data_IF_474409406436
#
_entry.id   IF_474409406436
#
_cell.length_a   1.000
_cell.length_b   1.000
_cell.length_c   1.000
_cell.angle_alpha   90.00
_cell.angle_beta   90.00
_cell.angle_gamma   90.00
#
_symmetry.space_group_name_H-M   'P 1'
#
loop_
_entity.id
_entity.type
_entity.pdbx_description
1 polymer ?
#
# COMPACT_ATOMS: atom_id res chain seq x y z
N UNK A 1 4.98 8.22 4.99
CA UNK A 1 4.61 7.78 3.95
C UNK A 1 3.86 6.25 4.10
N UNK A 2 3.18 5.95 3.47
CA UNK A 2 2.84 3.94 3.13
C UNK A 2 3.16 3.29 1.89
N UNK A 3 3.78 2.27 2.12
CA UNK A 3 3.84 1.82 0.61
C UNK A 3 3.11 0.22 0.66
N UNK A 4 2.84 -0.61 -0.41
CA UNK A 4 2.41 -1.78 -1.14
C UNK A 4 2.70 -2.31 -1.89
N UNK A 5 2.87 -3.86 -1.88
CA UNK A 5 3.43 -4.52 -3.23
C UNK A 5 3.01 -5.49 -3.49
N UNK A 6 2.43 -5.79 -4.47
CA UNK A 6 2.00 -7.46 -4.94
C UNK A 6 2.28 -7.69 -6.29
N UNK A 7 2.65 -9.43 -6.54
CA UNK A 7 2.55 -9.25 -8.07
C UNK A 7 1.86 -9.80 -8.34
N UNK A 8 1.41 -9.32 -9.99
CA UNK A 8 -0.20 -9.48 -10.62
C UNK A 8 -0.10 -10.59 -12.07
N UNK A 9 -0.75 -11.02 -12.86
CA UNK A 9 -0.86 -11.97 -13.67
C UNK A 9 -1.84 -11.58 -15.10
N UNK A 10 -2.05 -9.55 -14.82
CA UNK A 10 -2.60 -8.95 -15.98
C UNK A 10 -1.25 -7.79 -16.08
N UNK A 11 -0.14 -7.53 -15.82
CA UNK A 11 0.79 -6.83 -16.16
C UNK A 11 0.32 -5.93 -17.43
N UNK A 12 -0.28 -6.02 -18.06
CA UNK A 12 -0.69 -5.29 -19.07
C UNK A 12 -2.25 -3.87 -18.85
N UNK A 13 -2.56 -4.87 -17.87
CA UNK A 13 -3.32 -3.90 -17.72
C UNK A 13 -2.89 -3.13 -16.49
N UNK A 14 -1.89 -3.07 -15.52
CA UNK A 14 -1.56 -2.26 -14.55
C UNK A 14 -0.97 -1.42 -15.01
N UNK A 15 0.00 -1.45 -16.49
CA UNK A 15 1.10 -0.69 -16.86
C UNK A 15 0.07 0.37 -17.56
N UNK A 16 -0.98 -0.10 -18.20
CA UNK A 16 -1.85 0.62 -19.21
C UNK A 16 -2.37 1.99 -17.95
N UNK A 17 -3.15 0.96 -16.81
CA UNK A 17 -3.75 1.83 -16.10
C UNK A 17 -2.99 3.13 -15.29
N UNK A 18 -1.71 2.62 -15.05
CA UNK A 18 -0.81 3.62 -14.65
C UNK A 18 0.04 4.51 -15.54
N UNK A 19 0.05 4.49 -16.72
CA UNK A 19 0.08 5.23 -17.78
C UNK A 19 -0.72 5.89 -18.60
N UNK A 20 -1.87 5.22 -18.32
CA UNK A 20 -2.76 6.31 -19.33
C UNK A 20 -4.22 6.81 -18.70
N UNK A 21 -3.94 6.92 -17.00
CA UNK A 21 -4.90 7.13 -16.11
C UNK A 21 -5.05 8.84 -16.47
N UNK A 22 -6.05 9.26 -16.00
CA UNK A 22 -6.25 11.16 -16.49
C UNK A 22 -5.66 11.83 -15.45
N UNK A 23 -4.34 12.65 -15.71
CA UNK A 23 -3.88 13.41 -15.00
C UNK A 23 -2.69 12.46 -14.71
N UNK A 24 -1.86 11.47 -14.73
CA UNK A 24 -1.23 10.38 -14.44
C UNK A 24 0.31 11.01 -15.29
N UNK A 25 1.32 11.38 -14.68
CA UNK A 25 2.67 11.48 -14.90
C UNK A 25 3.54 10.74 -15.34
N UNK A 26 4.46 10.45 -16.25
CA UNK A 26 5.45 9.10 -16.21
C UNK A 26 6.69 10.18 -15.59
N UNK A 27 6.84 9.82 -14.52
CA UNK A 27 8.13 10.40 -13.39
C UNK A 27 9.36 9.38 -13.89
N UNK A 28 9.02 8.47 -14.35
CA UNK A 28 10.40 7.71 -14.73
C UNK A 28 10.37 6.62 -15.53
N UNK A 29 11.08 5.93 -16.77
CA UNK A 29 11.39 4.55 -17.20
C UNK A 29 12.77 4.11 -16.65
N UNK A 30 12.61 2.87 -17.16
CA UNK A 30 13.92 2.39 -16.87
C UNK A 30 14.14 1.26 -17.54
N UNK A 31 14.94 1.23 -18.65
CA UNK A 31 15.41 0.26 -19.46
C UNK A 31 14.76 -0.31 -20.55
N UNK A 32 13.20 1.31 -20.37
CA UNK A 32 12.39 1.05 -21.36
C UNK A 32 12.35 2.50 -22.06
N UNK A 33 12.12 2.67 -23.14
CA UNK A 33 11.89 3.87 -23.93
C UNK A 33 10.24 4.89 -23.43
N UNK A 34 10.86 6.09 -23.41
CA UNK A 34 9.40 7.38 -22.38
C UNK A 34 8.81 7.59 -23.47
N UNK A 35 9.18 7.37 -24.89
CA UNK A 35 8.11 7.71 -25.88
C UNK A 35 7.35 6.92 -26.34
N UNK A 36 7.09 5.63 -26.36
CA UNK A 36 6.12 4.46 -26.67
C UNK A 36 4.79 4.37 -25.73
N UNK A 37 3.67 3.51 -26.25
CA UNK A 37 3.08 3.29 -25.11
C UNK A 37 3.33 2.57 -24.10
N UNK A 38 1.98 2.40 -23.16
CA UNK A 38 1.86 2.10 -21.85
C UNK A 38 1.77 0.02 -22.19
N UNK A 39 1.33 -0.29 -23.86
CA UNK A 39 0.84 -1.49 -24.27
C UNK A 39 2.28 -1.82 -24.90
N UNK A 40 3.40 -1.12 -25.57
CA UNK A 40 4.71 -1.14 -25.91
C UNK A 40 5.21 -1.47 -25.16
N UNK A 41 5.56 -0.62 -23.68
CA UNK A 41 6.31 -1.12 -23.06
C UNK A 41 6.06 -1.89 -22.00
N UNK A 42 4.94 -2.57 -22.08
CA UNK A 42 4.23 -3.93 -21.38
C UNK A 42 5.54 -5.43 -22.35
N UNK A 43 5.04 -4.97 -23.62
CA UNK A 43 5.37 -6.27 -24.37
C UNK A 43 6.95 -5.87 -24.77
N UNK A 44 7.42 -4.74 -24.60
CA UNK A 44 8.94 -5.20 -23.82
C UNK A 44 9.52 -5.89 -23.09
N UNK A 45 8.10 -5.59 -21.83
CA UNK A 45 8.87 -6.51 -20.64
C UNK A 45 8.36 -8.05 -21.30
N UNK A 46 7.10 -8.37 -21.80
CA UNK A 46 6.89 -10.09 -22.30
C UNK A 46 7.88 -10.24 -23.06
N UNK A 47 8.54 -9.75 -24.18
CA UNK A 47 9.80 -9.89 -24.88
C UNK A 47 10.78 -10.70 -24.01
N UNK A 48 11.55 -9.68 -23.08
CA UNK A 48 12.35 -9.99 -22.20
C UNK A 48 12.15 -10.91 -20.88
N UNK A 49 11.26 -11.13 -20.79
CA UNK A 49 10.64 -12.73 -20.15
C UNK A 49 10.47 -14.00 -20.93
N UNK A 50 10.34 -13.62 -22.34
CA UNK A 50 10.22 -14.74 -23.23
C UNK A 50 11.72 -15.31 -23.78
N UNK A 51 12.99 -14.29 -23.46
CA UNK A 51 14.53 -14.34 -23.66
C UNK A 51 14.67 -15.52 -22.87
N UNK A 52 13.96 -15.71 -21.17
CA UNK A 52 14.89 -16.32 -20.70
C UNK A 52 13.99 -17.54 -19.77
N UNK A 53 13.05 -17.57 -20.45
CA UNK A 53 11.69 -18.77 -20.29
C UNK A 53 11.89 -19.85 -20.35
N UNK A 54 13.39 -20.16 -21.18
CA UNK A 54 13.84 -21.93 -21.04
C UNK A 54 14.23 -21.65 -19.42
N UNK A 55 14.97 -21.09 -19.23
CA UNK A 55 15.79 -21.05 -17.61
C UNK A 55 14.80 -20.71 -16.46
N UNK A 56 14.07 -19.98 -16.65
CA UNK A 56 13.69 -19.08 -15.63
C UNK A 56 12.19 -20.29 -15.29
N UNK A 57 11.50 -20.97 -16.22
CA UNK A 57 10.10 -21.48 -16.18
C UNK A 57 9.88 -22.58 -17.08
N UNK A 58 11.22 -23.26 -17.54
CA UNK A 58 11.38 -24.90 -18.27
C UNK A 58 10.61 -24.22 -19.31
N UNK A 59 10.66 -23.12 -20.16
CA UNK A 59 10.12 -22.61 -21.12
C UNK A 59 8.02 -22.02 -21.26
N UNK A 60 7.84 -22.31 -19.95
CA UNK A 60 7.05 -21.77 -19.66
C UNK A 60 6.71 -20.10 -18.99
N UNK A 61 5.08 -19.43 -19.71
CA UNK A 61 5.40 -18.07 -19.24
C UNK A 61 4.95 -17.85 -17.60
N UNK A 62 5.70 -16.71 -16.78
CA UNK A 62 5.42 -16.40 -16.05
C UNK A 62 4.36 -15.99 -15.35
N UNK A 63 3.45 -17.05 -14.46
CA UNK A 63 1.59 -16.80 -14.55
C UNK A 63 1.83 -15.01 -13.36
N UNK A 64 2.71 -14.98 -12.50
CA UNK A 64 2.78 -13.35 -12.19
C UNK A 64 3.68 -12.32 -12.60
N UNK A 65 3.38 -12.34 -13.73
CA UNK A 65 4.50 -11.50 -14.43
C UNK A 65 5.00 -10.23 -14.31
N UNK A 66 4.29 -9.46 -13.18
CA UNK A 66 4.82 -7.92 -13.25
C UNK A 66 4.79 -7.63 -11.64
N UNK A 67 5.92 -6.66 -10.62
CA UNK A 67 5.78 -6.25 -9.79
C UNK A 67 5.25 -4.93 -9.38
N UNK A 68 3.57 -4.89 -9.31
CA UNK A 68 3.44 -3.52 -8.63
C UNK A 68 3.39 -3.17 -7.25
N UNK A 69 3.79 -1.47 -7.43
CA UNK A 69 3.79 -1.34 -6.25
C UNK A 69 3.55 0.29 -6.21
N UNK A 70 2.50 0.67 -5.03
CA UNK A 70 1.92 1.91 -4.80
C UNK A 70 3.05 2.75 -3.65
N UNK A 71 3.14 3.90 -3.57
CA UNK A 71 3.91 4.38 -2.51
C UNK A 71 3.10 6.20 -2.28
N UNK A 72 3.15 6.15 -1.15
CA UNK A 72 2.07 7.32 -0.50
C UNK A 72 2.67 7.70 0.72
N UNK A 73 3.49 9.07 0.32
CA UNK A 73 3.60 9.80 1.15
C UNK A 73 2.30 10.65 1.93
N UNK A 74 2.52 11.58 2.93
CA UNK A 74 1.16 12.37 3.17
C UNK A 74 1.34 13.38 2.53
N UNK A 75 0.18 14.35 2.45
CA UNK A 75 0.06 15.66 1.89
C UNK A 75 1.58 16.54 2.35
N UNK A 76 1.09 17.01 3.74
CA UNK A 76 2.60 17.41 4.32
C UNK A 76 4.19 16.88 4.12
N UNK A 77 4.24 15.49 3.75
CA UNK A 77 5.33 14.92 3.49
C UNK A 77 5.60 15.71 1.86
N UNK A 78 5.10 15.63 0.97
CA UNK A 78 4.88 15.88 -0.30
C UNK A 78 4.33 17.18 -0.67
N UNK A 79 4.02 18.12 0.26
CA UNK A 79 4.19 19.70 -0.03
C UNK A 79 5.10 20.21 -0.96
N UNK A 80 4.78 21.20 -1.83
CA UNK A 80 5.78 21.93 -2.57
C UNK A 80 6.67 21.09 -3.31
N UNK A 81 6.46 19.43 -3.74
CA UNK A 81 7.71 18.62 -4.08
C UNK A 81 7.52 19.07 -5.75
N UNK A 82 8.69 18.92 -6.42
CA UNK A 82 8.65 18.78 -7.73
C UNK A 82 8.47 17.49 -8.49
N UNK A 83 8.57 17.66 -9.71
CA UNK A 83 8.92 15.83 -10.67
C UNK A 83 10.13 15.15 -10.08
N UNK A 84 10.82 16.26 -9.76
CA UNK A 84 12.49 15.78 -9.42
C UNK A 84 12.40 15.19 -7.87
N UNK A 85 12.01 15.56 -7.11
CA UNK A 85 11.50 15.29 -6.03
C UNK A 85 10.78 13.62 -6.03
N UNK A 86 9.73 13.49 -6.28
CA UNK A 86 9.64 12.12 -6.35
C UNK A 86 10.08 11.15 -7.76
N UNK A 87 11.29 11.34 -8.62
CA UNK A 87 12.24 11.03 -8.98
C UNK A 87 12.94 10.25 -7.84
N UNK A 88 13.20 11.17 -6.81
CA UNK A 88 14.40 10.75 -5.65
C UNK A 88 13.71 10.31 -5.13
N UNK A 89 12.33 10.69 -4.79
CA UNK A 89 11.62 9.42 -3.64
C UNK A 89 11.49 7.55 -4.67
N UNK A 90 10.96 7.92 -5.50
CA UNK A 90 11.27 6.70 -6.54
C UNK A 90 12.78 5.48 -6.45
N UNK A 91 13.92 6.48 -6.98
CA UNK A 91 14.88 5.96 -6.89
C UNK A 91 15.55 5.75 -5.32
N UNK A 92 15.16 6.12 -4.58
CA UNK A 92 15.37 5.85 -2.58
C UNK A 92 14.43 4.58 -2.44
N UNK A 93 13.33 4.90 -2.81
CA UNK A 93 12.04 3.41 -2.69
C UNK A 93 12.89 2.44 -3.40
N UNK A 94 12.99 2.15 -4.57
CA UNK A 94 13.85 0.70 -5.00
C UNK A 94 15.00 0.41 -4.85
N UNK A 95 16.14 1.60 -4.14
CA UNK A 95 17.42 1.17 -3.69
C UNK A 95 17.34 0.24 -2.05
N UNK A 96 16.30 0.88 -1.48
CA UNK A 96 15.98 0.30 0.04
C UNK A 96 14.87 -0.71 -0.23
N UNK A 97 14.17 -1.18 -1.03
CA UNK A 97 13.36 -2.57 -1.42
C UNK A 97 14.13 -3.39 -1.54
N UNK A 98 15.13 -2.86 -2.31
CA UNK A 98 16.21 -4.08 -2.89
C UNK A 98 16.96 -4.76 -1.89
N UNK A 99 17.48 -3.81 -0.91
CA UNK A 99 18.24 -4.33 0.06
C UNK A 99 17.81 -5.06 1.29
N UNK A 100 16.12 -4.84 1.58
CA UNK A 100 15.67 -5.87 2.45
C UNK A 100 15.65 -7.23 2.75
N UNK A 101 16.28 -7.80 3.45
CA UNK A 101 16.55 -9.30 3.95
C UNK A 101 15.21 -9.91 4.67
N UNK A 102 14.57 -10.55 3.46
CA UNK A 102 13.54 -11.52 4.15
C UNK A 102 13.59 -13.17 4.32
N UNK A 103 15.26 -13.68 3.83
CA UNK A 103 15.48 -14.80 3.68
C UNK A 103 15.11 -15.83 4.77
N UNK A 104 15.47 -15.50 6.06
CA UNK A 104 15.22 -16.26 7.30
C UNK A 104 13.23 -15.74 7.42
N UNK A 105 12.87 -15.00 7.26
CA UNK A 105 11.32 -14.72 7.74
C UNK A 105 10.61 -15.77 6.40
N UNK A 106 11.25 -15.88 5.39
CA UNK A 106 10.37 -16.39 4.47
C UNK A 106 10.90 -17.82 4.29
N UNK A 107 11.90 -18.50 4.57
CA UNK A 107 12.46 -19.58 4.93
C UNK A 107 13.27 -19.68 3.49
N UNK A 108 13.53 -18.76 2.82
CA UNK A 108 14.09 -19.26 1.22
C UNK A 108 15.04 -18.22 1.64
N UNK A 109 16.06 -18.83 0.68
CA UNK A 109 17.45 -18.02 0.26
C UNK A 109 17.23 -16.88 -1.06
N UNK A 110 16.16 -17.06 -2.00
CA UNK A 110 15.49 -15.88 -2.79
C UNK A 110 15.32 -15.02 -2.62
N UNK A 111 14.42 -14.82 -1.29
CA UNK A 111 13.41 -13.65 -0.27
C UNK A 111 14.68 -12.94 0.26
N UNK A 112 16.00 -12.89 -0.02
CA UNK A 112 17.21 -12.37 0.46
C UNK A 112 17.06 -10.82 -0.28
N UNK A 113 17.00 -10.85 -1.23
CA UNK A 113 17.26 -9.48 -2.14
C UNK A 113 16.65 -9.65 -3.01
N UNK A 114 15.90 -8.38 -3.71
CA UNK A 114 15.33 -8.11 -5.13
C UNK A 114 16.65 -7.28 -5.66
N UNK A 115 16.26 -7.37 -6.78
CA UNK A 115 17.05 -7.23 -8.15
C UNK A 115 15.94 -5.63 -8.92
N UNK A 116 15.15 -5.17 -8.25
CA UNK A 116 14.19 -4.24 -9.26
C UNK A 116 14.88 -3.01 -9.86
N UNK A 117 16.07 -2.36 -9.30
CA UNK A 117 16.81 -1.68 -10.05
C UNK A 117 17.71 -1.94 -11.45
N UNK A 118 17.30 -3.21 -11.92
CA UNK A 118 18.06 -3.46 -12.83
C UNK A 118 16.74 -4.72 -13.92
N UNK A 119 15.80 -4.03 -13.21
CA UNK A 119 14.47 -4.59 -13.98
C UNK A 119 13.69 -3.51 -14.93
N UNK A 120 13.17 -3.73 -16.21
CA UNK A 120 12.11 -3.29 -16.89
C UNK A 120 11.29 -2.12 -15.55
N UNK A 121 10.81 -1.29 -15.55
CA UNK A 121 9.48 -0.70 -14.73
C UNK A 121 9.32 1.00 -15.28
N UNK A 122 8.24 1.11 -14.96
CA UNK A 122 7.42 2.41 -15.36
C UNK A 122 7.39 3.34 -14.24
N UNK A 123 7.10 4.43 -13.99
CA UNK A 123 6.83 5.20 -12.23
C UNK A 123 5.84 6.20 -13.08
N UNK A 124 4.79 6.23 -12.34
CA UNK A 124 3.53 7.33 -13.14
C UNK A 124 3.66 7.74 -11.51
N UNK A 125 3.10 9.16 -11.58
CA UNK A 125 2.78 9.53 -10.34
C UNK A 125 1.37 9.92 -11.03
N UNK A 126 0.20 9.94 -9.76
CA UNK A 126 -1.21 10.07 -9.62
C UNK A 126 -1.95 10.89 -8.33
N UNK A 127 -2.73 11.92 -9.36
CA UNK A 127 -3.31 12.74 -8.48
C UNK A 127 -4.74 12.46 -8.14
N UNK A 128 -5.10 11.53 -8.77
CA UNK A 128 -6.63 11.05 -8.69
C UNK A 128 -7.13 10.23 -7.51
N UNK A 129 -6.39 10.14 -6.37
CA UNK A 129 -7.06 9.48 -5.18
C UNK A 129 -7.94 10.05 -4.56
N UNK A 130 -9.15 9.26 -3.91
CA UNK A 130 -10.02 10.02 -3.23
C UNK A 130 -10.07 11.21 -2.34
N UNK A 131 -8.71 10.50 -1.55
CA UNK A 131 -8.13 11.23 -0.35
C UNK A 131 -7.06 12.42 -0.78
N UNK A 132 -6.82 13.00 -2.29
CA UNK A 132 -6.88 13.88 -3.04
C UNK A 132 -5.17 13.47 -2.69
N UNK A 133 -4.37 12.34 -1.99
CA UNK A 133 -2.74 12.53 -1.40
C UNK A 133 -2.47 11.98 -3.09
N UNK A 134 -1.27 12.58 -3.76
CA UNK A 134 -0.86 12.08 -4.75
C UNK A 134 0.38 10.70 -4.36
N UNK A 135 0.38 10.17 -5.16
CA UNK A 135 1.33 8.82 -4.63
C UNK A 135 1.81 8.01 -6.23
N UNK A 136 2.43 7.43 -5.79
CA UNK A 136 3.41 6.89 -7.25
C UNK A 136 3.04 5.49 -7.58
N UNK A 137 2.60 4.88 -8.59
CA UNK A 137 2.73 3.67 -9.50
C UNK A 137 4.01 3.21 -9.82
N UNK A 138 4.55 2.08 -9.56
CA UNK A 138 5.85 1.15 -10.12
C UNK A 138 5.20 0.03 -10.10
N UNK A 139 5.37 -0.19 -11.75
CA UNK A 139 5.27 -1.31 -12.42
C UNK A 139 6.55 -2.06 -12.95
N UNK A 140 6.99 -2.85 -12.26
CA UNK A 140 8.22 -3.61 -12.55
C UNK A 140 8.18 -5.05 -13.60
N UNK A 141 9.00 -4.85 -14.29
CA UNK A 141 9.20 -6.42 -14.87
C UNK A 141 9.64 -7.27 -13.64
N UNK A 142 8.82 -8.57 -13.35
CA UNK A 142 9.55 -9.66 -12.46
C UNK A 142 10.77 -10.05 -12.88
N UNK A 143 11.00 -10.18 -14.10
CA UNK A 143 12.73 -10.85 -14.82
C UNK A 143 13.24 -9.65 -15.03
N UNK A 144 14.26 -9.38 -14.44
CA UNK A 144 15.83 -8.49 -14.12
C UNK A 144 16.49 -8.82 -15.34
N UNK A 145 17.12 -7.79 -15.96
CA UNK A 145 17.96 -7.61 -17.03
C UNK A 145 19.14 -8.77 -17.16
N UNK A 146 19.40 -9.11 -16.50
CA UNK A 146 20.26 -10.93 -16.20
C UNK A 146 19.65 -12.12 -16.27
N UNK A 147 18.29 -11.67 -16.32
CA UNK A 147 17.22 -13.14 -16.65
C UNK A 147 16.88 -13.66 -15.41
N UNK A 148 17.42 -12.97 -14.09
CA UNK A 148 16.73 -13.61 -12.60
C UNK A 148 15.66 -12.79 -12.19
N UNK A 149 14.93 -13.98 -11.82
CA UNK A 149 13.16 -13.99 -11.24
C UNK A 149 13.57 -13.24 -10.17
N UNK A 150 12.57 -11.93 -9.67
CA UNK A 150 12.77 -11.01 -8.13
C UNK A 150 11.55 -11.72 -7.67
N UNK A 151 11.88 -12.57 -6.24
CA UNK A 151 11.42 -13.14 -5.55
C UNK A 151 10.05 -12.57 -4.68
N UNK A 152 9.06 -13.13 -5.15
CA UNK A 152 7.96 -12.22 -4.49
C UNK A 152 7.19 -12.78 -3.52
N UNK A 153 7.63 -13.74 -2.45
CA UNK A 153 7.51 -13.97 -1.29
C UNK A 153 7.38 -13.13 -0.04
N UNK A 154 6.79 -12.78 0.90
CA UNK A 154 6.55 -11.27 1.06
C UNK A 154 6.78 -10.28 0.74
N UNK A 155 6.19 -10.28 -0.48
CA UNK A 155 6.65 -8.84 -1.19
C UNK A 155 5.69 -7.90 -0.84
N UNK A 156 4.83 -7.48 -0.08
CA UNK A 156 3.89 -6.79 0.50
C UNK A 156 4.90 -6.14 1.97
N UNK A 157 5.42 -7.27 2.71
CA UNK A 157 6.09 -6.68 3.65
C UNK A 157 7.27 -6.19 3.57
N UNK A 158 8.03 -6.31 2.55
CA UNK A 158 9.23 -6.06 2.03
C UNK A 158 8.69 -4.35 1.66
N UNK A 159 7.87 -4.13 1.09
CA UNK A 159 7.38 -2.74 0.45
C UNK A 159 6.73 -2.03 1.70
N UNK A 160 6.40 -2.65 2.82
CA UNK A 160 5.68 -1.97 4.09
C UNK A 160 7.33 -1.49 5.02
N UNK A 161 8.24 -2.29 5.19
CA UNK A 161 9.90 -2.40 5.21
C UNK A 161 10.73 -1.08 4.68
N UNK A 162 10.42 -1.14 3.42
CA UNK A 162 11.15 -0.06 2.43
C UNK A 162 10.34 1.39 2.77
N UNK A 163 9.10 1.10 3.02
CA UNK A 163 8.73 2.43 3.44
C UNK A 163 8.72 3.01 5.55
N UNK A 164 9.13 1.99 6.13
CA UNK A 164 9.28 1.96 7.29
C UNK A 164 11.30 2.43 7.55
N UNK A 165 11.55 2.29 7.11
CA UNK A 165 13.04 2.57 6.64
C UNK A 165 13.18 4.39 6.03
N UNK A 166 12.61 4.34 5.06
CA UNK A 166 12.45 5.70 4.75
C UNK A 166 11.91 6.39 5.37
N UNK A 167 10.94 6.48 5.95
CA UNK A 167 10.14 7.07 7.29
C UNK A 167 11.20 7.73 7.96
N UNK A 168 11.93 6.57 8.58
CA UNK A 168 12.75 6.87 9.58
C UNK A 168 13.59 7.71 10.02
N UNK A 169 14.53 7.58 8.36
CA UNK A 169 15.97 8.34 7.78
C UNK A 169 15.16 9.62 7.52
N UNK A 170 14.30 10.03 7.14
CA UNK A 170 13.24 11.38 6.87
C UNK A 170 12.51 11.86 7.82
N UNK A 171 12.76 11.30 9.31
CA UNK A 171 12.05 12.10 10.17
C UNK A 171 10.79 11.94 10.05
N UNK A 172 9.79 11.08 9.26
CA UNK A 172 8.25 11.08 8.80
C UNK A 172 7.99 10.15 9.91
N UNK A 173 6.60 10.54 9.84
CA UNK A 173 5.77 9.57 11.14
C UNK A 173 5.20 8.36 10.75
N UNK A 174 5.49 7.21 11.29
CA UNK A 174 5.70 5.66 10.82
C UNK A 174 3.52 5.37 10.79
N UNK A 175 3.19 5.12 9.95
CA UNK A 175 1.88 4.74 9.77
C UNK A 175 0.98 3.93 10.91
N UNK A 176 1.45 2.84 11.76
CA UNK A 176 1.39 2.63 13.07
C UNK A 176 1.04 3.68 14.12
N UNK A 177 2.00 4.74 14.11
CA UNK A 177 1.84 5.92 15.37
C UNK A 177 0.74 6.53 14.90
N UNK A 178 0.33 6.69 13.57
CA UNK A 178 -0.66 7.30 13.62
C UNK A 178 -2.23 6.46 13.82
N UNK A 179 -1.97 5.39 13.61
CA UNK A 179 -3.56 4.40 13.46
C UNK A 179 -3.33 4.12 15.24
N UNK A 180 -2.32 4.28 16.08
CA UNK A 180 -2.30 3.98 17.44
C UNK A 180 -2.89 5.46 17.85
N UNK A 181 -2.54 6.67 17.43
CA UNK A 181 -2.75 7.48 18.00
C UNK A 181 -4.44 8.21 17.85
N UNK A 182 -4.74 7.78 16.62
CA UNK A 182 -6.11 7.60 16.01
C UNK A 182 -7.20 6.92 16.72
N UNK A 183 -6.88 6.11 17.14
CA UNK A 183 -7.27 4.59 17.64
C UNK A 183 -7.73 5.15 19.01
N UNK A 184 -6.60 5.71 19.61
CA UNK A 184 -7.02 5.93 21.33
C UNK A 184 -7.67 7.61 21.03
N UNK A 185 -7.76 8.51 20.55
CA UNK A 185 -8.55 9.50 20.56
C UNK A 185 -9.95 9.05 20.22
N UNK A 186 -10.42 8.08 19.20
CA UNK A 186 -11.51 7.35 19.25
C UNK A 186 -12.07 6.47 20.65
N UNK A 187 -11.02 5.90 20.92
CA UNK A 187 -11.28 4.92 22.17
C UNK A 187 -11.81 5.70 23.69
N UNK A 188 -11.04 7.16 23.45
CA UNK A 188 -11.57 8.13 25.01
C UNK A 188 -13.03 8.99 24.17
N UNK A 189 -13.27 9.35 23.34
CA UNK A 189 -14.49 10.05 22.38
C UNK A 189 -15.87 8.90 23.09
N UNK A 190 -15.22 7.36 22.75
CA UNK A 190 -16.47 6.27 22.89
C UNK A 190 -16.77 6.45 24.28
N UNK A 191 -15.63 7.00 25.39
CA UNK A 191 -16.03 6.42 26.67
C UNK A 191 -16.81 8.30 27.23
N UNK A 192 -16.40 9.16 26.79
CA UNK A 192 -16.77 10.07 26.85
C UNK A 192 -18.11 10.44 26.31
N UNK A 193 -18.71 10.20 25.34
CA UNK A 193 -19.92 9.92 25.13
C UNK A 193 -21.03 8.61 26.11
N UNK A 194 -20.33 7.50 26.34
CA UNK A 194 -20.70 6.68 27.76
C UNK A 194 -20.89 7.25 28.53
N UNK A 195 -20.21 8.22 29.23
CA UNK A 195 -20.30 8.73 30.28
C UNK A 195 -21.17 9.38 30.21
N UNK A 196 -21.65 10.57 29.20
CA UNK A 196 -22.46 11.73 29.25
C UNK A 196 -23.80 10.84 28.95
N UNK A 197 -24.36 9.69 28.90
CA UNK A 197 -25.30 9.02 28.29
C UNK A 197 -25.90 9.20 29.94
N UNK A 198 -27.59 9.74 30.18
CA UNK A 198 -28.22 9.66 31.73
C UNK A 198 -28.36 7.75 31.30
N UNK A 199 -28.86 7.28 30.39
CA UNK A 199 -28.94 5.78 30.59
C UNK A 199 -28.44 5.18 29.03
N UNK A 200 -27.79 3.93 29.29
CA UNK A 200 -27.47 3.53 27.88
C UNK A 200 -28.40 3.24 27.07
N UNK A 201 -28.09 3.81 25.67
CA UNK A 201 -29.00 3.22 24.22
C UNK A 201 -27.98 2.98 23.11
N UNK A 202 -28.60 2.19 22.46
CA UNK A 202 -27.38 2.20 21.14
C UNK A 202 -27.83 3.43 20.35
N UNK A 203 -28.78 3.93 20.18
CA UNK A 203 -29.54 5.20 19.56
C UNK A 203 -28.76 6.38 19.88
N UNK A 204 -28.90 6.66 21.37
CA UNK A 204 -27.83 7.38 22.16
C UNK A 204 -26.27 7.92 22.16
N UNK A 205 -25.60 6.30 22.05
CA UNK A 205 -25.04 5.95 22.14
C UNK A 205 -24.18 6.61 20.37
N UNK A 206 -24.67 5.77 19.33
CA UNK A 206 -24.66 6.38 18.11
C UNK A 206 -24.87 7.96 17.92
N UNK A 207 -25.79 8.63 18.23
CA UNK A 207 -25.75 9.88 17.91
C UNK A 207 -25.19 10.82 18.96
N UNK A 208 -24.27 10.41 19.90
CA UNK A 208 -23.30 10.48 20.84
C UNK A 208 -22.30 10.93 19.72
N UNK A 209 -22.22 9.65 19.26
CA UNK A 209 -20.48 9.58 18.31
C UNK A 209 -20.75 10.30 17.31
N UNK A 210 -21.90 10.10 16.33
CA UNK A 210 -22.05 11.01 15.35
C UNK A 210 -21.73 12.59 15.51
N UNK A 211 -21.97 12.75 16.84
CA UNK A 211 -21.73 14.49 16.81
C UNK A 211 -20.31 14.76 16.92
N UNK A 212 -19.34 13.41 17.16
CA UNK A 212 -17.74 13.74 17.13
C UNK A 212 -17.20 13.53 15.57
N UNK A 213 -18.29 13.46 14.42
CA UNK A 213 -17.73 12.88 13.13
C UNK A 213 -17.79 11.50 12.71
N UNK A 214 -17.97 10.35 14.04
CA UNK A 214 -17.87 8.84 13.90
C UNK A 214 -19.31 8.75 13.46
N UNK A 215 -18.96 7.24 12.29
CA UNK A 215 -20.31 5.80 12.23
C UNK A 215 -20.08 4.94 13.57
N UNK A 216 -20.93 4.62 13.62
CA UNK A 216 -21.07 2.78 14.30
C UNK A 216 -22.04 1.98 13.29
N UNK A 217 -21.17 1.07 13.20
CA UNK A 217 -21.74 -0.21 12.59
C UNK A 217 -21.91 -1.10 13.57
N UNK A 218 -23.40 -1.66 14.00
CA UNK A 218 -23.60 -2.73 14.68
C UNK A 218 -23.47 -3.84 13.78
N UNK A 219 -23.18 -4.87 14.43
CA UNK A 219 -23.22 -5.95 14.73
C UNK A 219 -24.04 -7.19 15.24
N UNK A 220 -25.34 -7.40 14.89
CA UNK A 220 -26.48 -8.44 15.74
C UNK A 220 -26.78 -9.57 15.46
N UNK A 221 -27.21 -10.41 16.03
CA UNK A 221 -27.33 -12.05 15.57
C UNK A 221 -28.23 -12.31 15.03
N UNK A 222 -29.06 -12.56 14.89
CA UNK A 222 -30.62 -13.23 14.46
C UNK A 222 -31.75 -13.11 14.91
N UNK A 223 -31.48 -12.66 16.24
CA UNK A 223 -32.18 -12.03 17.09
C UNK A 223 -32.27 -10.74 17.76
N UNK A 224 -31.51 -9.58 16.92
CA UNK A 224 -31.72 -8.75 17.13
C UNK A 224 -30.02 -8.38 18.17
N UNK A 225 -29.84 -9.13 19.04
CA UNK A 225 -28.85 -8.62 20.06
C UNK A 225 -27.91 -8.24 18.99
N UNK A 226 -27.03 -7.01 19.81
CA UNK A 226 -25.71 -6.78 19.10
C UNK A 226 -24.85 -7.39 19.93
N UNK A 227 -23.77 -7.92 18.82
CA UNK A 227 -22.99 -9.03 19.29
C UNK A 227 -21.11 -8.39 19.49
N UNK A 228 -21.45 -7.08 18.47
CA UNK A 228 -19.96 -6.52 18.09
C UNK A 228 -20.35 -5.05 17.59
N UNK A 229 -19.53 -4.01 17.86
CA UNK A 229 -19.58 -3.15 16.64
C UNK A 229 -18.36 -2.72 16.31
N UNK A 230 -18.29 -2.03 15.05
CA UNK A 230 -17.57 -1.22 14.68
C UNK A 230 -17.05 0.59 14.93
N UNK A 231 -16.00 1.72 15.19
CA UNK A 231 -16.76 2.99 15.03
C UNK A 231 -15.97 3.33 13.74
N UNK A 232 -16.32 4.05 12.54
CA UNK A 232 -15.82 4.24 11.14
C UNK A 232 -15.07 6.13 11.87
N UNK A 233 -13.94 6.04 11.24
CA UNK A 233 -13.52 7.31 10.66
C UNK A 233 -13.16 7.46 9.56
N UNK A 234 -13.59 8.23 8.60
CA UNK A 234 -13.34 8.28 7.32
C UNK A 234 -13.25 6.99 6.48
N UNK A 235 -12.50 6.97 6.25
CA UNK A 235 -12.03 5.41 4.76
C UNK A 235 -11.79 4.03 6.01
N UNK A 236 -11.34 4.25 7.90
CA UNK A 236 -10.96 3.98 8.53
C UNK A 236 -12.00 2.85 9.44
N UNK A 237 -11.68 1.65 9.95
CA UNK A 237 -12.75 0.73 10.81
C UNK A 237 -11.73 0.32 12.13
N UNK A 238 -12.69 0.30 13.51
CA UNK A 238 -11.88 0.12 14.36
C UNK A 238 -13.13 -0.66 15.22
N UNK A 239 -12.65 -1.82 15.27
CA UNK A 239 -13.39 -2.88 16.31
C UNK A 239 -13.59 -2.46 17.57
N UNK A 240 -14.72 -2.54 18.33
CA UNK A 240 -14.96 -2.56 19.83
C UNK A 240 -13.51 -2.86 20.74
N UNK A 241 -13.01 -3.99 20.28
CA UNK A 241 -12.48 -5.16 21.12
C UNK A 241 -10.92 -4.45 20.96
N UNK A 242 -10.62 -3.85 19.77
CA UNK A 242 -9.50 -2.69 19.63
C UNK A 242 -9.02 -1.24 20.36
N UNK A 243 -10.82 -0.82 20.60
CA UNK A 243 -10.76 0.48 21.04
C UNK A 243 -10.46 -0.08 22.33
N UNK A 244 -11.24 -0.73 23.34
CA UNK A 244 -11.01 -0.84 24.54
C UNK A 244 -9.93 -1.94 25.38
N UNK A 245 -8.68 -1.56 26.76
CA UNK A 245 -8.60 -2.45 26.91
C UNK A 245 -9.45 -2.87 27.55
N UNK A 246 -9.54 -4.53 27.83
CA UNK A 246 -10.41 -5.75 28.54
C UNK A 246 -12.06 -5.35 27.88
N UNK A 247 -12.97 -5.60 28.52
CA UNK A 247 -14.49 -4.81 27.87
C UNK A 247 -15.28 -4.00 28.00
N UNK A 248 -14.25 -2.85 28.34
CA UNK A 248 -14.93 -1.56 28.89
C UNK A 248 -15.72 -0.80 27.91
N UNK A 249 -15.40 -1.64 25.98
CA UNK A 249 -16.10 -1.29 25.08
C UNK A 249 -16.65 -2.37 24.13
N UNK A 250 -17.11 -3.11 25.23
CA UNK A 250 -17.65 -4.57 24.03
C UNK A 250 -19.16 -4.41 24.97
N UNK A 251 -19.87 -4.69 23.40
CA UNK A 251 -21.55 -5.08 24.39
C UNK A 251 -21.19 -6.07 24.91
#
# INVERSE_FOLDING_TARGET
MIAKAATISHGGNAVRYSVNKDKAEIVKVNFLPDDISAEAMFQRMVLKQKEFSSIINKGRPLKRNVIRMEISPTKEESAGWTLADWVRLANEYIRVFDSIDLSKKAKRASAKFTNVKNSQYVVALHHDAKSGIPHLHIDVNRVDMDGKVNDDHLIAERAMSAAYIINERRGWVQPENIYEKRRLEIADTCMDVLRSLPEFSWSGYEAGLKAHGYVIHLQEDDKGNVRGYSVLSGNSSYKSSLLGKGRHLMP
#
